data_IF_230085646163
#
_entry.id   IF_230085646163
#
_cell.length_a   1.000
_cell.length_b   1.000
_cell.length_c   1.000
_cell.angle_alpha   90.00
_cell.angle_beta   90.00
_cell.angle_gamma   90.00
#
_symmetry.space_group_name_H-M   'P 1'
#
loop_
_entity.id
_entity.type
_entity.pdbx_description
1 polymer ?
#
# COMPACT_ATOMS: atom_id res chain seq x y z
N UNK A 1 17.21 -0.31 36.11
CA UNK A 1 16.63 -0.59 34.68
C UNK A 1 16.12 -1.75 34.77
N UNK A 2 14.88 -2.03 34.49
CA UNK A 2 13.83 -3.80 34.51
C UNK A 2 14.36 -3.94 33.45
N UNK A 3 14.74 -5.43 33.60
CA UNK A 3 14.92 -6.51 32.61
C UNK A 3 13.38 -6.74 32.08
N UNK A 4 13.03 -6.73 30.88
CA UNK A 4 11.69 -7.16 30.15
C UNK A 4 12.31 -8.18 29.67
N UNK A 5 12.33 -9.41 30.56
CA UNK A 5 12.37 -10.45 30.41
C UNK A 5 10.84 -11.25 30.34
N UNK A 6 10.14 -10.83 29.06
CA UNK A 6 9.05 -10.95 28.86
C UNK A 6 9.32 -12.80 28.71
N UNK A 7 9.01 -13.42 29.47
CA UNK A 7 7.96 -14.55 29.45
C UNK A 7 7.25 -15.26 28.62
N UNK A 8 7.26 -15.50 27.14
CA UNK A 8 6.04 -16.11 26.65
C UNK A 8 4.72 -16.51 27.19
N UNK A 9 5.22 -17.29 28.28
CA UNK A 9 4.10 -17.77 28.87
C UNK A 9 3.09 -16.63 30.06
N UNK A 10 3.31 -15.76 30.25
CA UNK A 10 3.33 -15.10 30.99
C UNK A 10 2.62 -13.64 30.18
N UNK A 11 2.76 -13.47 28.69
CA UNK A 11 2.00 -12.45 27.90
C UNK A 11 0.65 -13.07 27.50
N UNK A 12 0.05 -14.39 27.40
CA UNK A 12 -1.25 -14.62 27.33
C UNK A 12 -2.05 -14.37 28.33
N UNK A 13 -1.61 -14.68 29.30
CA UNK A 13 -2.54 -14.51 31.06
C UNK A 13 -2.70 -13.04 31.24
N UNK A 14 -2.44 -11.95 30.83
CA UNK A 14 -2.48 -10.70 30.97
C UNK A 14 -4.13 -10.48 29.98
N UNK A 15 -4.97 -10.02 30.36
CA UNK A 15 -6.22 -9.44 29.54
C UNK A 15 -6.14 -8.38 28.65
N UNK A 16 -5.67 -7.73 29.48
CA UNK A 16 -5.15 -6.08 28.66
C UNK A 16 -4.10 -6.08 27.36
N UNK A 17 -3.20 -6.86 27.40
CA UNK A 17 -2.08 -7.41 26.89
C UNK A 17 -2.91 -8.16 25.52
N UNK A 18 -3.45 -9.01 25.61
CA UNK A 18 -4.14 -10.11 25.06
C UNK A 18 -5.27 -9.35 23.86
N UNK A 19 -5.90 -8.45 24.97
CA UNK A 19 -6.38 -7.75 23.69
C UNK A 19 -6.08 -6.15 22.88
N UNK A 20 -4.88 -5.54 23.90
CA UNK A 20 -3.92 -4.66 22.43
C UNK A 20 -3.74 -5.58 21.33
N UNK A 21 -2.91 -7.18 21.44
CA UNK A 21 -2.37 -8.28 20.65
C UNK A 21 -3.74 -8.09 19.57
N UNK A 22 -4.46 -8.56 19.91
CA UNK A 22 -6.05 -9.20 19.07
C UNK A 22 -6.09 -7.74 18.62
N UNK A 23 -6.23 -6.46 19.00
CA UNK A 23 -6.57 -5.55 17.79
C UNK A 23 -5.36 -4.84 17.26
N UNK A 24 -4.12 -5.07 17.49
CA UNK A 24 -3.00 -5.05 15.95
C UNK A 24 -3.18 -6.02 15.14
N UNK A 25 -3.37 -7.26 15.19
CA UNK A 25 -3.88 -8.05 14.95
C UNK A 25 -5.07 -7.68 13.57
N UNK A 26 -5.88 -7.57 14.50
CA UNK A 26 -7.07 -6.90 13.32
C UNK A 26 -6.62 -6.03 12.38
N UNK A 27 -5.75 -4.69 12.59
CA UNK A 27 -5.38 -4.09 11.83
C UNK A 27 -4.27 -4.66 11.03
N UNK A 28 -3.59 -5.02 11.05
CA UNK A 28 -2.78 -6.02 10.37
C UNK A 28 -3.45 -7.11 9.04
N UNK A 29 -4.43 -7.75 9.68
CA UNK A 29 -5.42 -8.90 8.69
C UNK A 29 -5.93 -7.46 8.10
N UNK A 30 -6.55 -6.75 8.43
CA UNK A 30 -7.38 -5.38 7.30
C UNK A 30 -6.14 -5.13 6.47
N UNK A 31 -5.04 -4.75 7.14
CA UNK A 31 -4.08 -3.89 5.81
C UNK A 31 -4.22 -5.26 4.93
N UNK A 32 -3.44 -6.36 5.23
CA UNK A 32 -3.50 -7.36 4.53
C UNK A 32 -4.72 -7.32 3.60
N UNK A 33 -5.61 -8.03 3.55
CA UNK A 33 -6.92 -7.88 2.85
C UNK A 33 -6.75 -7.13 1.85
N UNK A 34 -6.69 -5.52 2.17
CA UNK A 34 -6.88 -4.18 1.16
C UNK A 34 -5.72 -4.64 0.42
N UNK A 35 -4.58 -5.12 0.52
CA UNK A 35 -3.50 -5.10 -0.48
C UNK A 35 -3.78 -6.45 -1.07
N UNK A 36 -4.30 -7.47 -0.52
CA UNK A 36 -4.77 -8.50 -1.95
C UNK A 36 -6.01 -8.27 -3.02
N UNK A 37 -6.38 -7.12 -2.31
CA UNK A 37 -8.21 -6.65 -3.40
C UNK A 37 -7.01 -6.50 -4.71
N UNK A 38 -5.81 -5.84 -4.61
CA UNK A 38 -5.18 -5.18 -5.73
C UNK A 38 -4.80 -6.06 -6.79
N UNK A 39 -4.04 -7.39 -6.20
CA UNK A 39 -3.67 -8.47 -7.64
C UNK A 39 -4.80 -9.18 -7.83
N UNK A 40 -5.95 -9.54 -6.89
CA UNK A 40 -7.29 -10.41 -7.48
C UNK A 40 -7.90 -9.34 -8.06
N UNK A 41 -7.91 -7.81 -8.10
CA UNK A 41 -8.83 -6.92 -9.68
C UNK A 41 -8.00 -7.15 -10.58
N UNK A 42 -6.78 -6.98 -10.67
CA UNK A 42 -6.02 -7.19 -11.31
C UNK A 42 -5.99 -8.00 -12.38
N UNK A 43 -5.90 -9.46 -12.30
CA UNK A 43 -6.71 -11.27 -11.69
C UNK A 43 -7.74 -11.25 -12.84
N UNK A 44 -8.82 -10.60 -12.34
CA UNK A 44 -10.01 -10.61 -12.87
C UNK A 44 -10.09 -9.34 -13.91
N UNK A 45 -9.29 -8.26 -13.64
CA UNK A 45 -10.00 -7.36 -15.25
C UNK A 45 -9.02 -8.14 -16.70
N UNK A 46 -7.83 -8.64 -16.10
CA UNK A 46 -7.32 -9.53 -17.62
C UNK A 46 -8.23 -10.41 -17.95
N UNK A 47 -8.98 -11.46 -16.97
CA UNK A 47 -10.00 -12.65 -17.26
C UNK A 47 -10.42 -11.36 -18.10
N UNK A 48 -11.29 -10.96 -17.73
CA UNK A 48 -12.67 -9.67 -18.16
C UNK A 48 -12.23 -9.26 -19.85
N UNK A 49 -10.89 -8.81 -20.02
CA UNK A 49 -10.12 -8.72 -20.87
C UNK A 49 -10.15 -9.96 -22.07
N UNK A 50 -10.53 -10.59 -21.95
CA UNK A 50 -10.38 -11.85 -23.01
C UNK A 50 -12.53 -11.87 -23.45
N UNK A 51 -12.66 -11.45 -22.78
CA UNK A 51 -13.66 -11.83 -23.30
C UNK A 51 -14.69 -10.32 -23.89
N UNK A 52 -13.99 -9.20 -23.72
CA UNK A 52 -14.42 -7.54 -24.08
C UNK A 52 -14.24 -7.26 -25.46
N UNK A 53 -14.75 -7.44 -26.10
CA UNK A 53 -14.64 -6.91 -27.49
C UNK A 53 -14.95 -5.36 -27.74
N UNK A 54 -15.96 -4.71 -27.15
CA UNK A 54 -15.91 -3.57 -26.75
C UNK A 54 -14.54 -2.52 -26.56
N UNK A 55 -14.47 -2.05 -27.32
CA UNK A 55 -13.03 -0.54 -27.38
C UNK A 55 -13.10 0.20 -26.42
N UNK A 56 -14.04 0.72 -25.78
CA UNK A 56 -14.55 1.58 -24.65
C UNK A 56 -14.11 0.71 -23.00
N UNK A 57 -14.39 -0.55 -23.07
CA UNK A 57 -14.38 -1.31 -21.90
C UNK A 57 -13.06 -2.17 -22.08
N UNK A 58 -12.34 -2.77 -23.36
CA UNK A 58 -11.23 -3.08 -23.41
C UNK A 58 -10.15 -1.94 -22.49
N UNK A 59 -10.32 -0.95 -22.69
CA UNK A 59 -9.49 0.12 -22.66
C UNK A 59 -9.21 0.35 -20.59
N UNK A 60 -10.71 0.20 -20.44
CA UNK A 60 -10.74 0.06 -18.57
C UNK A 60 -10.03 -1.35 -17.68
N UNK A 61 -10.30 -2.70 -18.58
CA UNK A 61 -10.02 -3.56 -18.11
C UNK A 61 -8.53 -3.74 -18.14
N UNK A 62 -8.01 -3.33 -19.20
CA UNK A 62 -6.56 -2.64 -19.24
C UNK A 62 -5.73 -1.66 -17.96
N UNK A 63 -6.58 -0.67 -17.77
CA UNK A 63 -6.39 0.64 -17.03
C UNK A 63 -5.81 -0.17 -15.60
N UNK A 64 -7.34 -1.47 -15.11
CA UNK A 64 -7.09 -2.07 -14.28
C UNK A 64 -6.14 -3.11 -13.94
N UNK A 65 -5.76 -3.93 -15.10
CA UNK A 65 -5.13 -4.44 -14.88
C UNK A 65 -2.87 -4.30 -14.78
N UNK A 66 -2.88 -2.92 -15.51
CA UNK A 66 -1.69 -2.06 -15.34
C UNK A 66 -0.89 -1.41 -14.09
N UNK A 67 -2.78 -0.65 -13.50
CA UNK A 67 -2.48 -0.37 -12.50
C UNK A 67 -1.67 -0.75 -11.12
N UNK A 68 -2.17 -2.28 -11.16
CA UNK A 68 -1.30 -2.79 -10.09
C UNK A 68 0.31 -2.56 -10.16
N UNK A 69 0.89 -3.37 -11.78
CA UNK A 69 2.15 -3.34 -11.70
C UNK A 69 2.61 -1.79 -11.17
N UNK A 70 1.66 -0.62 -11.44
CA UNK A 70 1.94 0.73 -11.41
C UNK A 70 2.98 0.53 -9.84
N UNK A 71 1.52 0.28 -9.22
CA UNK A 71 1.79 0.00 -7.69
C UNK A 71 2.55 -0.56 -7.05
N UNK A 72 2.76 -1.67 -7.24
CA UNK A 72 4.11 -2.88 -7.16
C UNK A 72 5.28 -2.10 -7.21
N UNK A 73 5.84 -1.17 -8.40
CA UNK A 73 6.56 -0.48 -9.17
C UNK A 73 6.69 0.66 -8.17
N UNK A 74 5.62 1.47 -8.02
CA UNK A 74 5.97 2.53 -6.81
C UNK A 74 6.02 2.04 -5.37
N UNK A 75 5.32 0.63 -4.65
CA UNK A 75 5.56 0.07 -3.63
C UNK A 75 7.15 -0.16 -3.32
N UNK A 76 8.07 -0.79 -4.12
CA UNK A 76 9.53 -1.23 -4.67
C UNK A 76 10.00 -0.02 -4.43
N UNK A 77 10.51 0.94 -5.08
CA UNK A 77 10.76 2.39 -5.29
C UNK A 77 10.35 3.15 -3.66
N UNK A 78 9.58 3.13 -3.01
CA UNK A 78 8.88 3.47 -1.80
C UNK A 78 9.52 2.88 -0.47
N UNK A 79 9.79 1.40 -0.78
CA UNK A 79 11.01 0.48 0.20
C UNK A 79 12.35 0.53 -0.10
N UNK A 80 12.52 1.13 -1.24
CA UNK A 80 14.30 1.33 -1.91
C UNK A 80 14.82 2.46 -1.56
N UNK A 81 13.96 3.26 -1.51
CA UNK A 81 14.14 4.96 -0.57
C UNK A 81 13.63 5.03 0.77
N UNK A 82 13.10 4.43 1.19
CA UNK A 82 13.35 3.94 2.68
C UNK A 82 14.76 3.52 3.52
N UNK A 83 15.20 2.18 2.77
CA UNK A 83 16.18 1.68 2.86
C UNK A 83 17.34 2.59 2.98
N UNK A 84 17.61 3.19 1.76
CA UNK A 84 18.64 4.37 1.68
C UNK A 84 18.67 5.13 2.87
N UNK A 85 17.22 5.84 2.98
CA UNK A 85 17.32 6.80 3.92
C UNK A 85 17.72 6.51 5.42
N UNK A 86 17.44 5.31 5.96
CA UNK A 86 17.72 4.72 7.00
C UNK A 86 18.91 4.06 7.30
N UNK A 87 19.76 3.72 6.05
CA UNK A 87 21.60 3.71 6.22
C UNK A 87 22.12 4.85 5.83
N UNK A 88 21.80 6.17 5.71
CA UNK A 88 22.30 7.45 5.17
C UNK A 88 21.73 8.55 5.70
N UNK A 89 20.76 8.71 6.15
CA UNK A 89 19.85 9.81 6.54
C UNK A 89 20.20 9.82 8.26
N UNK A 90 19.58 8.82 8.58
CA UNK A 90 19.01 7.97 10.11
C UNK A 90 20.18 7.55 10.84
N UNK A 91 21.64 7.12 10.26
CA UNK A 91 23.33 7.16 10.94
C UNK A 91 23.73 8.22 10.81
N UNK A 92 23.14 9.51 10.21
CA UNK A 92 23.51 10.88 10.63
C UNK A 92 23.10 11.67 11.69
N UNK A 93 21.93 11.07 12.10
CA UNK A 93 21.03 12.56 12.63
C UNK A 93 20.81 11.72 13.78
N UNK A 94 20.66 10.58 13.71
CA UNK A 94 20.24 9.89 15.07
C UNK A 94 21.03 8.69 15.49
N UNK A 95 22.15 8.77 16.51
CA UNK A 95 23.14 7.76 17.35
C UNK A 95 22.01 6.76 17.69
N UNK A 96 22.57 5.44 17.29
CA UNK A 96 22.10 4.15 17.87
C UNK A 96 21.60 4.21 19.48
N UNK A 97 22.33 4.85 20.34
CA UNK A 97 22.32 4.88 21.30
C UNK A 97 20.93 5.48 22.67
N UNK A 98 20.05 6.34 21.72
CA UNK A 98 19.10 7.17 22.54
C UNK A 98 17.51 6.34 22.53
N UNK A 99 17.09 5.71 23.37
CA UNK A 99 15.49 4.76 22.93
C UNK A 99 14.34 6.03 23.39
N UNK A 100 14.34 7.12 23.33
CA UNK A 100 13.38 7.98 23.06
C UNK A 100 13.68 9.14 21.51
N UNK A 101 13.92 8.81 20.80
CA UNK A 101 14.18 9.71 19.68
C UNK A 101 12.60 10.20 18.83
N UNK A 102 12.56 11.55 18.01
CA UNK A 102 11.20 11.71 17.65
C UNK A 102 11.51 10.59 16.43
N UNK A 103 9.44 10.63 15.65
CA UNK A 103 10.37 9.02 14.49
C UNK A 103 11.43 9.54 13.57
N UNK A 104 11.89 8.36 12.96
CA UNK A 104 13.41 9.09 12.09
C UNK A 104 12.84 9.23 10.93
N UNK A 105 13.41 10.04 10.04
CA UNK A 105 13.41 10.55 8.60
C UNK A 105 12.28 9.57 7.26
N UNK A 106 13.55 8.42 7.70
CA UNK A 106 12.90 7.32 6.92
C UNK A 106 11.55 6.59 7.68
N UNK A 107 11.45 6.77 9.07
CA UNK A 107 10.09 6.63 9.07
C UNK A 107 8.65 7.57 8.95
N UNK A 108 8.97 8.55 8.65
CA UNK A 108 8.22 9.47 8.58
C UNK A 108 7.90 9.42 6.81
N UNK A 109 8.58 9.00 6.31
CA UNK A 109 9.31 9.11 4.91
C UNK A 109 8.18 8.05 4.30
N UNK A 110 8.53 6.44 4.94
CA UNK A 110 7.37 5.29 4.66
C UNK A 110 5.86 5.84 5.01
N UNK A 111 5.97 6.19 6.09
CA UNK A 111 4.80 6.69 6.97
C UNK A 111 4.26 7.38 5.39
N UNK A 112 4.34 8.95 5.41
CA UNK A 112 3.55 9.71 3.88
C UNK A 112 3.94 9.03 2.85
N UNK A 113 4.67 8.41 2.25
CA UNK A 113 4.48 7.53 1.01
C UNK A 113 3.52 6.57 1.16
N UNK A 114 3.38 5.64 1.74
CA UNK A 114 2.69 5.41 1.85
C UNK A 114 1.48 5.45 1.83
N UNK A 115 0.80 6.54 2.85
CA UNK A 115 -0.56 7.16 2.46
C UNK A 115 -0.98 8.29 1.22
N UNK A 116 0.30 9.07 0.88
CA UNK A 116 0.18 9.32 0.10
C UNK A 116 0.02 8.23 -1.94
N UNK A 117 0.65 7.36 -1.81
CA UNK A 117 0.46 5.98 -2.41
C UNK A 117 -1.05 5.57 -2.35
N UNK A 118 -1.71 5.23 -1.18
CA UNK A 118 -3.19 4.95 -1.20
C UNK A 118 -3.84 5.68 -1.24
N UNK A 119 -3.60 7.32 -1.01
CA UNK A 119 -4.22 7.90 -1.45
C UNK A 119 -4.20 8.53 -3.35
N UNK A 120 -3.25 8.19 -4.00
CA UNK A 120 -3.44 7.71 -5.47
C UNK A 120 -3.98 6.96 -6.12
N UNK A 121 -3.85 5.74 -5.36
CA UNK A 121 -4.54 4.33 -5.54
C UNK A 121 -6.38 4.82 -5.62
N UNK A 122 -6.95 5.61 -4.52
CA UNK A 122 -7.72 5.60 -4.33
C UNK A 122 -8.58 6.61 -5.58
N UNK A 123 -7.50 7.81 -5.68
CA UNK A 123 -8.01 8.59 -6.87
C UNK A 123 -7.69 8.20 -8.44
N UNK A 124 -7.04 7.40 -8.74
CA UNK A 124 -6.83 6.28 -9.78
C UNK A 124 -8.31 5.76 -10.30
N UNK A 125 -8.84 4.87 -9.19
CA UNK A 125 -10.45 3.62 -9.37
C UNK A 125 -11.24 4.52 -9.30
N UNK A 126 -11.36 5.93 -8.41
CA UNK A 126 -12.74 6.51 -8.63
C UNK A 126 -12.56 7.66 -9.38
N UNK A 127 -11.83 7.84 -10.53
CA UNK A 127 -11.53 8.63 -11.69
C UNK A 127 -11.72 7.56 -13.16
N UNK A 128 -11.12 6.52 -13.12
CA UNK A 128 -12.02 5.21 -13.53
C UNK A 128 -13.33 4.89 -13.90
N UNK A 129 -13.52 4.82 -12.67
CA UNK A 129 -15.38 4.97 -12.59
C UNK A 129 -16.19 5.50 -13.00
N UNK A 130 -15.94 7.27 -12.77
CA UNK A 130 -16.35 8.37 -13.32
C UNK A 130 -16.42 8.22 -14.64
N UNK A 131 -15.06 8.01 -15.14
CA UNK A 131 -14.73 7.83 -17.10
C UNK A 131 -16.16 6.56 -17.41
N UNK A 132 -16.02 5.50 -16.95
CA UNK A 132 -16.50 4.17 -17.24
C UNK A 132 -17.93 4.82 -17.13
N UNK A 133 -18.72 5.02 -15.97
CA UNK A 133 -20.03 5.90 -15.63
C UNK A 133 -20.63 6.84 -16.75
N UNK A 134 -19.73 7.15 -17.15
CA UNK A 134 -20.22 8.34 -18.63
C UNK A 134 -19.89 7.41 -20.01
N UNK A 135 -19.64 6.00 -20.11
CA UNK A 135 -19.49 5.56 -20.98
C UNK A 135 -18.12 5.98 -22.37
N UNK A 136 -17.14 6.60 -21.33
CA UNK A 136 -16.22 7.08 -21.97
C UNK A 136 -14.85 6.27 -21.91
N UNK A 137 -14.00 5.57 -22.61
CA UNK A 137 -13.16 5.22 -22.54
C UNK A 137 -11.65 5.71 -22.06
N UNK A 138 -10.85 5.06 -21.44
CA UNK A 138 -9.74 5.55 -21.19
C UNK A 138 -8.51 5.69 -22.37
N UNK A 139 -7.92 7.09 -22.99
CA UNK A 139 -7.32 6.92 -23.62
C UNK A 139 -5.56 5.86 -23.26
N UNK A 140 -5.23 6.00 -22.50
CA UNK A 140 -3.39 5.78 -22.22
C UNK A 140 -4.31 4.50 -20.80
N UNK A 141 -4.67 3.24 -21.17
CA UNK A 141 -4.64 2.60 -20.25
C UNK A 141 -3.73 2.60 -19.29
N UNK A 142 -2.04 2.32 -19.67
CA UNK A 142 -1.08 1.66 -19.23
C UNK A 142 -0.29 3.21 -18.54
N UNK A 143 -1.15 4.26 -18.29
CA UNK A 143 -0.53 4.88 -17.15
C UNK A 143 -0.51 5.01 -16.11
N UNK A 144 1.01 5.53 -15.16
CA UNK A 144 1.05 5.47 -14.07
C UNK A 144 0.37 6.66 -13.15
N UNK A 145 -0.12 7.83 -13.84
CA UNK A 145 -1.02 8.78 -13.65
C UNK A 145 -2.20 8.76 -13.89
N UNK A 146 -3.62 9.75 -13.49
CA UNK A 146 -4.89 9.74 -13.29
C UNK A 146 -5.11 9.65 -14.55
N UNK A 147 -6.05 7.97 -15.05
CA UNK A 147 -6.60 8.05 -15.94
C UNK A 147 -7.98 9.15 -16.96
N UNK A 148 -7.56 9.45 -18.48
CA UNK A 148 -8.27 10.41 -18.67
C UNK A 148 -8.81 10.02 -19.70
N UNK A 149 -10.11 10.34 -19.79
CA UNK A 149 -11.13 10.27 -21.45
C UNK A 149 -10.77 11.06 -22.53
#
# INVERSE_FOLDING_TARGET
>A
MIPYEYEIADYFRQPLLKRAHDIYSLFFVGALIGWLTIPAGSVLALAALRRAQDAPLASHFRFQAFSSLWMATALALGIAAFLVLRAFADSVICPLDRIFQPPRWSTLFIICYTLALYALWLARFWRGYQLLSRGAPIRHPCTPFLPRG
#
